data_IF_466154500253
#
_entry.id   IF_466154500253
#
_cell.length_a   1.000
_cell.length_b   1.000
_cell.length_c   1.000
_cell.angle_alpha   90.00
_cell.angle_beta   90.00
_cell.angle_gamma   90.00
#
_symmetry.space_group_name_H-M   'P 1'
#
loop_
_entity.id
_entity.type
_entity.pdbx_description
1 polymer ?
#
# COMPACT_ATOMS: atom_id res chain seq x y z
N UNK A 1 8.13 7.55 -31.35
CA UNK A 1 6.66 6.63 -30.97
C UNK A 1 6.42 6.43 -29.57
N UNK A 2 7.50 5.40 -28.92
CA UNK A 2 7.00 5.29 -27.65
C UNK A 2 6.41 6.59 -26.38
N UNK A 3 7.16 7.45 -26.03
CA UNK A 3 6.94 8.57 -25.29
C UNK A 3 5.56 9.11 -25.83
N UNK A 4 5.42 9.12 -26.90
CA UNK A 4 3.53 9.36 -27.06
C UNK A 4 2.93 8.34 -26.86
N UNK A 5 2.91 7.29 -27.00
CA UNK A 5 2.12 6.33 -26.38
C UNK A 5 1.50 6.26 -24.74
N UNK A 6 3.16 6.07 -24.62
CA UNK A 6 3.53 6.75 -22.72
C UNK A 6 2.28 7.85 -22.30
N UNK A 7 2.46 8.89 -23.40
CA UNK A 7 1.34 10.19 -22.83
C UNK A 7 -0.42 10.12 -23.14
N UNK A 8 -0.07 8.97 -24.35
CA UNK A 8 -1.66 8.61 -24.70
C UNK A 8 -2.10 7.75 -23.77
N UNK A 9 -1.36 6.84 -23.04
CA UNK A 9 -1.69 6.07 -22.48
C UNK A 9 -2.56 6.81 -20.85
N UNK A 10 -1.30 7.15 -20.30
CA UNK A 10 -1.69 8.03 -19.22
C UNK A 10 -3.26 9.01 -18.99
N UNK A 11 -3.50 9.66 -20.70
CA UNK A 11 -4.37 10.62 -20.55
C UNK A 11 -5.63 10.28 -21.07
N UNK A 12 -5.96 8.47 -21.36
CA UNK A 12 -6.89 7.47 -21.70
C UNK A 12 -7.23 7.23 -20.16
N UNK A 13 -5.95 6.70 -19.29
CA UNK A 13 -6.31 6.17 -18.19
C UNK A 13 -7.18 6.93 -17.02
N UNK A 14 -6.78 8.53 -17.70
CA UNK A 14 -7.51 9.61 -16.45
C UNK A 14 -9.12 9.46 -17.21
N UNK A 15 -9.27 9.67 -18.49
CA UNK A 15 -10.47 9.46 -18.97
C UNK A 15 -11.33 8.11 -18.35
N UNK A 16 -10.95 6.90 -18.66
CA UNK A 16 -11.37 5.66 -18.12
C UNK A 16 -11.58 6.30 -16.71
N UNK A 17 -10.63 6.52 -15.84
CA UNK A 17 -10.94 6.59 -14.47
C UNK A 17 -12.34 7.28 -13.64
N UNK A 18 -12.41 8.09 -14.44
CA UNK A 18 -13.22 9.33 -14.27
C UNK A 18 -14.50 8.75 -14.76
N UNK A 19 -14.63 8.07 -15.90
CA UNK A 19 -16.29 7.23 -16.22
C UNK A 19 -16.59 5.80 -14.96
N UNK A 20 -15.39 5.83 -14.50
CA UNK A 20 -15.50 4.22 -13.19
C UNK A 20 -15.95 4.35 -11.92
N UNK A 21 -15.57 5.72 -11.34
CA UNK A 21 -14.96 6.42 -10.38
C UNK A 21 -16.54 6.17 -9.68
N UNK A 22 -17.77 6.17 -10.12
CA UNK A 22 -18.77 5.70 -9.09
C UNK A 22 -18.99 4.09 -8.94
N UNK A 23 -18.92 3.41 -9.44
CA UNK A 23 -18.59 1.80 -9.91
C UNK A 23 -18.31 1.20 -8.28
N UNK A 24 -18.92 0.61 -7.62
CA UNK A 24 -18.66 -0.19 -6.43
C UNK A 24 -17.22 -0.66 -6.35
N UNK A 25 -16.31 -0.78 -5.51
CA UNK A 25 -15.24 -1.42 -5.07
C UNK A 25 -14.95 -2.39 -4.08
N UNK A 26 -15.50 -3.22 -3.95
CA UNK A 26 -15.96 -4.25 -2.63
C UNK A 26 -14.49 -5.07 -2.64
N UNK A 27 -14.15 -5.48 -3.92
CA UNK A 27 -12.89 -6.04 -3.53
C UNK A 27 -11.34 -5.41 -3.47
N UNK A 28 -10.26 -5.99 -3.18
CA UNK A 28 -9.22 -5.43 -3.57
C UNK A 28 -8.23 -6.67 -2.28
N UNK A 29 -7.18 -5.75 -1.90
CA UNK A 29 -6.11 -6.07 -0.96
C UNK A 29 -5.46 -4.94 0.16
N UNK A 30 -5.01 -5.42 1.14
CA UNK A 30 -3.73 -4.76 1.95
C UNK A 30 -2.36 -4.85 1.78
N UNK A 31 -2.04 -3.89 1.42
CA UNK A 31 -0.40 -4.22 1.33
C UNK A 31 -0.16 -3.89 2.46
N UNK A 32 1.31 -4.62 2.56
CA UNK A 32 1.94 -4.13 4.11
C UNK A 32 3.02 -3.71 3.78
N UNK A 33 4.28 -3.11 4.40
CA UNK A 33 5.88 -3.07 3.94
C UNK A 33 6.13 -2.33 5.47
N UNK A 34 7.41 -2.94 5.45
CA UNK A 34 8.14 -2.42 6.85
C UNK A 34 9.48 -2.38 6.59
N UNK A 35 10.13 -1.16 6.72
CA UNK A 35 11.46 -0.83 6.43
C UNK A 35 11.94 -0.10 7.99
N UNK A 36 12.70 -1.18 8.55
CA UNK A 36 13.08 -1.08 9.93
C UNK A 36 12.33 -0.53 10.56
N UNK A 37 12.24 1.01 11.12
CA UNK A 37 11.21 1.50 12.23
C UNK A 37 10.37 2.12 11.73
N UNK A 38 9.73 2.19 10.31
CA UNK A 38 8.90 2.36 10.01
C UNK A 38 8.29 1.16 8.81
N UNK A 39 7.07 1.85 8.92
CA UNK A 39 6.01 0.66 8.61
C UNK A 39 4.70 1.15 7.82
N UNK A 40 4.08 0.94 6.65
CA UNK A 40 2.90 1.22 5.74
C UNK A 40 1.93 0.20 5.38
N UNK A 41 0.89 0.48 5.89
CA UNK A 41 -0.59 -0.65 5.79
C UNK A 41 -1.40 0.48 4.84
N UNK A 42 -1.42 -0.07 3.58
CA UNK A 42 -2.65 0.49 2.56
C UNK A 42 -3.82 -0.67 2.04
N UNK A 43 -4.85 0.04 2.09
CA UNK A 43 -6.10 -0.33 1.66
C UNK A 43 -6.65 0.28 0.13
N UNK A 44 -6.39 -0.91 -0.83
CA UNK A 44 -6.76 -0.67 -2.20
C UNK A 44 -7.96 -1.58 -3.01
N UNK A 45 -8.41 -1.26 -3.48
CA UNK A 45 -9.94 -1.50 -3.32
C UNK A 45 -10.16 -1.60 -5.34
N UNK A 46 -10.84 -2.75 -5.39
CA UNK A 46 -11.04 -2.86 -7.00
C UNK A 46 -13.09 -3.25 -7.30
N UNK A 47 -12.95 -3.85 -8.19
CA UNK A 47 -14.62 -3.95 -8.67
C UNK A 47 -14.58 -5.76 -8.49
N UNK A 48 -13.39 -6.44 -8.57
CA UNK A 48 -14.00 -7.77 -8.84
C UNK A 48 -12.44 -8.70 -8.39
N UNK A 49 -12.70 -9.63 -7.73
CA UNK A 49 -11.74 -10.08 -7.42
C UNK A 49 -10.63 -11.07 -7.70
N UNK A 50 -10.91 -11.38 -9.08
CA UNK A 50 -9.69 -11.21 -10.26
C UNK A 50 -9.00 -10.44 -10.55
N UNK A 51 -9.71 -9.25 -10.32
CA UNK A 51 -8.26 -7.88 -10.77
C UNK A 51 -7.52 -7.36 -9.49
N UNK A 52 -8.04 -8.01 -7.88
CA UNK A 52 -6.98 -8.18 -7.26
C UNK A 52 -6.22 -9.29 -6.84
N UNK A 53 -6.22 -10.67 -7.60
CA UNK A 53 -5.39 -10.94 -7.93
C UNK A 53 -4.25 -11.10 -8.28
N UNK A 54 -4.17 -9.63 -9.87
CA UNK A 54 -3.80 -9.73 -10.73
C UNK A 54 -2.88 -9.17 -10.62
N UNK A 55 -1.52 -9.54 -11.58
CA UNK A 55 0.07 -9.17 -11.62
C UNK A 55 0.09 -7.57 -11.40
N UNK A 56 -0.74 -6.88 -12.31
CA UNK A 56 -0.49 -5.40 -12.78
C UNK A 56 -1.43 -4.68 -11.27
N UNK A 57 -2.24 -5.36 -10.53
CA UNK A 57 -3.24 -4.39 -9.69
C UNK A 57 -2.03 -4.93 -8.31
N UNK A 58 -1.00 -6.03 -8.28
CA UNK A 58 0.17 -6.15 -7.20
C UNK A 58 0.79 -4.98 -7.54
N UNK A 59 1.56 -5.01 -8.72
CA UNK A 59 2.43 -4.00 -8.90
C UNK A 59 2.25 -2.39 -8.29
N UNK A 60 0.42 -1.98 -8.62
CA UNK A 60 0.13 -0.80 -8.48
C UNK A 60 0.86 -0.74 -6.71
N UNK A 61 -0.33 -1.89 -6.13
CA UNK A 61 -0.35 -2.15 -5.11
C UNK A 61 1.08 -1.25 -4.24
N UNK A 62 2.15 -2.26 -4.85
CA UNK A 62 3.69 -2.37 -4.56
C UNK A 62 4.11 -0.99 -4.57
N UNK A 63 3.70 -0.02 -5.64
CA UNK A 63 4.32 1.48 -5.96
C UNK A 63 3.52 2.45 -5.09
N UNK A 64 2.41 2.13 -4.16
CA UNK A 64 1.31 2.97 -3.69
C UNK A 64 1.87 2.43 -2.02
N UNK A 65 2.39 1.39 -1.52
CA UNK A 65 2.77 0.84 -0.42
C UNK A 65 4.42 1.77 -0.11
N UNK A 66 4.98 1.53 -1.15
CA UNK A 66 6.34 2.28 -0.85
C UNK A 66 6.42 3.76 -0.86
N UNK A 67 5.55 4.28 -1.70
CA UNK A 67 4.81 6.01 -1.56
C UNK A 67 4.98 6.34 -0.03
N UNK A 68 3.91 5.71 0.57
CA UNK A 68 3.35 5.80 1.69
C UNK A 68 4.45 5.36 2.78
N UNK A 69 5.53 4.22 2.73
CA UNK A 69 6.54 4.08 3.14
C UNK A 69 7.79 4.92 3.13
N UNK A 70 8.11 5.54 2.23
CA UNK A 70 8.43 6.65 1.88
C UNK A 70 8.11 8.05 2.60
N UNK A 71 6.83 8.28 2.31
CA UNK A 71 6.65 9.35 3.27
C UNK A 71 6.24 9.08 5.23
N UNK A 72 6.28 7.94 5.65
CA UNK A 72 6.67 7.47 6.98
C UNK A 72 8.12 7.70 7.07
N UNK A 73 9.32 7.20 6.13
CA UNK A 73 10.47 7.66 6.52
C UNK A 73 10.89 9.35 6.46
N UNK A 74 10.26 9.79 6.40
CA UNK A 74 10.77 11.71 5.80
C UNK A 74 9.85 11.66 7.76
N UNK A 75 8.87 11.34 7.72
CA UNK A 75 8.48 12.08 9.47
C UNK A 75 9.69 11.68 10.45
N UNK A 76 9.59 13.01 11.33
CA UNK A 76 10.52 12.70 12.90
C UNK A 76 9.66 11.66 13.49
N UNK A 77 10.55 11.07 14.52
CA UNK A 77 9.83 10.08 15.21
C UNK A 77 9.78 11.11 16.47
N UNK A 78 8.32 11.15 17.18
CA UNK A 78 8.48 12.17 18.37
C UNK A 78 7.75 11.57 19.89
N UNK A 79 7.11 10.16 19.61
CA UNK A 79 6.56 9.58 20.51
C UNK A 79 7.57 7.96 20.28
N UNK A 80 7.21 6.91 21.15
CA UNK A 80 7.78 5.62 21.44
C UNK A 80 7.10 4.93 20.33
N UNK A 81 5.91 5.42 19.67
CA UNK A 81 5.14 4.84 18.54
C UNK A 81 3.96 6.14 18.02
N UNK A 82 4.47 6.63 17.20
CA UNK A 82 3.37 7.70 15.75
C UNK A 82 3.17 6.95 14.95
N UNK A 83 1.70 7.23 14.67
CA UNK A 83 0.59 6.75 13.96
C UNK A 83 -0.18 8.19 13.27
N UNK A 84 0.16 7.31 11.75
CA UNK A 84 -0.70 8.68 11.21
C UNK A 84 -1.91 8.28 10.02
N UNK A 85 -2.93 8.77 9.67
CA UNK A 85 -3.59 7.71 8.80
C UNK A 85 -3.97 8.73 7.77
N UNK A 86 -3.58 8.33 7.08
CA UNK A 86 -4.07 8.74 5.38
C UNK A 86 -4.78 8.18 5.30
N UNK A 87 -6.35 9.50 4.45
CA UNK A 87 -7.03 9.16 3.54
C UNK A 87 -6.64 9.53 2.04
N UNK A 88 -8.10 8.73 1.05
CA UNK A 88 -7.69 8.64 -0.09
C UNK A 88 -7.08 10.04 -0.51
N UNK A 89 -7.35 11.18 -0.43
CA UNK A 89 -7.34 12.66 -1.56
C UNK A 89 -5.90 12.67 -0.57
N UNK A 90 -5.24 12.77 0.58
CA UNK A 90 -4.11 12.75 0.64
C UNK A 90 -2.40 11.57 0.17
N UNK A 91 -3.44 10.56 -0.13
CA UNK A 91 -2.73 9.57 -0.84
C UNK A 91 -2.85 9.51 -2.26
N UNK A 92 -3.76 9.92 -2.93
CA UNK A 92 -3.77 10.41 -4.21
C UNK A 92 -2.68 11.19 -4.87
N UNK A 93 -2.34 11.85 -3.97
CA UNK A 93 -1.58 13.39 -4.42
C UNK A 93 -0.06 13.06 -3.47
N UNK A 94 0.24 11.67 -3.21
CA UNK A 94 1.70 11.01 -2.69
C UNK A 94 2.31 11.29 -3.80
N UNK A 95 3.64 11.61 -3.90
CA UNK A 95 4.60 11.14 -5.12
C UNK A 95 4.78 9.80 -4.87
N UNK A 96 4.98 8.61 -5.97
CA UNK A 96 6.03 7.49 -6.13
C UNK A 96 7.31 7.65 -5.92
N UNK A 97 7.97 7.02 -5.78
CA UNK A 97 9.64 6.76 -6.38
C UNK A 97 10.35 7.31 -7.22
N UNK A 98 9.29 6.92 -8.43
CA UNK A 98 9.63 7.65 -9.62
C UNK A 98 8.75 8.84 -10.37
N UNK A 99 8.54 9.71 -9.36
CA UNK A 99 7.83 11.05 -9.32
C UNK A 99 6.60 11.25 -9.94
N UNK A 100 6.01 10.34 -10.44
CA UNK A 100 4.67 10.23 -10.25
C UNK A 100 3.38 10.24 -8.93
N UNK A 101 2.49 11.38 -9.47
CA UNK A 101 1.76 10.69 -7.96
C UNK A 101 0.52 9.49 -8.07
N UNK A 102 0.96 8.96 -6.84
CA UNK A 102 -0.50 7.70 -6.63
C UNK A 102 -2.00 7.82 -7.39
N UNK A 103 -2.15 8.73 -7.60
CA UNK A 103 -3.62 9.31 -8.76
C UNK A 103 -2.94 8.72 -10.19
N UNK A 104 -1.78 9.22 -10.62
CA UNK A 104 -1.45 8.60 -11.95
C UNK A 104 -0.97 7.82 -12.38
N UNK A 105 -0.74 6.53 -11.47
CA UNK A 105 -0.31 5.03 -11.48
C UNK A 105 -1.71 4.60 -11.35
N UNK A 106 -2.86 4.92 -10.59
CA UNK A 106 -3.80 4.33 -10.36
C UNK A 106 -4.79 4.32 -11.60
N UNK A 107 -4.94 5.68 -12.32
CA UNK A 107 -5.34 6.00 -13.32
C UNK A 107 -4.92 5.24 -14.71
N UNK A 108 -3.15 5.02 -14.55
CA UNK A 108 -2.89 4.22 -15.57
C UNK A 108 -3.25 2.76 -15.53
N UNK A 109 -3.40 2.55 -14.35
CA UNK A 109 -3.23 0.79 -14.36
C UNK A 109 -5.35 0.54 -14.49
N UNK A 110 -6.38 1.47 -13.94
CA UNK A 110 -7.53 1.62 -14.41
C UNK A 110 -7.27 1.71 -16.60
N UNK A 111 -6.84 2.66 -16.48
CA UNK A 111 -7.00 2.25 -17.73
C UNK A 111 -6.37 1.21 -18.73
N UNK A 112 -5.58 0.44 -18.13
CA UNK A 112 -5.06 -0.94 -18.31
C UNK A 112 -6.06 -2.17 -18.29
N UNK A 113 -6.14 -2.44 -16.52
CA UNK A 113 -7.38 -2.89 -16.60
C UNK A 113 -8.91 -2.96 -16.74
N UNK A 114 -9.27 -1.86 -17.30
CA UNK A 114 -10.59 -1.48 -17.22
C UNK A 114 -11.67 -1.43 -16.11
N UNK A 115 -11.03 -1.75 -14.76
CA UNK A 115 -11.75 -1.72 -13.84
C UNK A 115 -11.88 -0.68 -12.59
N UNK A 116 -12.67 0.23 -11.98
CA UNK A 116 -12.70 1.43 -11.23
C UNK A 116 -11.56 1.01 -10.28
N UNK A 117 -10.25 1.48 -9.60
CA UNK A 117 -9.36 1.14 -8.36
C UNK A 117 -9.69 2.54 -7.55
N UNK A 118 -9.70 1.94 -6.50
CA UNK A 118 -9.58 3.23 -4.75
C UNK A 118 -8.64 2.85 -4.48
N UNK A 119 -7.56 4.05 -4.15
CA UNK A 119 -6.72 3.66 -2.82
C UNK A 119 -7.46 4.07 -1.84
N UNK A 120 -7.91 3.85 -1.09
CA UNK A 120 -8.80 4.02 0.25
C UNK A 120 -8.33 4.49 1.46
N UNK A 121 -7.50 4.08 2.13
CA UNK A 121 -6.46 4.72 3.37
C UNK A 121 -4.96 4.17 3.55
N UNK A 122 -4.24 4.73 4.08
CA UNK A 122 -3.19 4.53 4.69
C UNK A 122 -2.91 4.46 6.41
N UNK A 123 -2.29 3.53 7.18
CA UNK A 123 -1.48 3.60 8.35
C UNK A 123 -0.36 3.85 8.02
N UNK A 124 0.19 4.80 8.40
CA UNK A 124 1.96 5.29 8.63
C UNK A 124 2.08 4.68 10.25
N UNK A 125 3.32 4.07 10.24
CA UNK A 125 3.47 3.92 11.56
C UNK A 125 5.51 4.07 11.94
N UNK A 126 5.77 5.12 12.38
CA UNK A 126 7.12 5.16 12.67
C UNK A 126 7.78 4.98 14.33
N UNK A 127 8.43 3.46 14.63
CA UNK A 127 8.53 3.50 16.17
C UNK A 127 9.81 3.76 16.13
N UNK A 128 10.20 3.81 17.79
CA UNK A 128 11.53 4.72 18.52
C UNK A 128 12.36 3.16 18.49
N UNK A 129 13.65 3.40 17.83
CA UNK A 129 14.81 2.25 17.94
C UNK A 129 14.58 0.95 18.75
N UNK A 130 14.21 1.53 20.13
CA UNK A 130 13.99 0.78 21.12
C UNK A 130 12.97 -0.56 21.42
N UNK A 131 12.11 0.21 20.24
CA UNK A 131 11.09 -0.98 20.07
C UNK A 131 11.09 -1.66 18.65
N UNK A 132 10.55 -2.71 18.55
CA UNK A 132 10.43 -3.68 17.26
C UNK A 132 9.29 -3.21 16.40
N UNK A 133 9.45 -3.22 14.88
CA UNK A 133 7.98 -3.24 14.49
C UNK A 133 8.15 -4.38 13.02
N UNK A 134 6.97 -4.72 13.07
CA UNK A 134 6.34 -6.13 12.40
C UNK A 134 5.08 -6.01 11.76
N UNK A 135 4.90 -6.50 10.52
CA UNK A 135 3.70 -6.24 9.96
C UNK A 135 3.55 -7.52 9.17
N UNK A 136 2.39 -8.03 9.06
CA UNK A 136 2.14 -9.45 8.24
C UNK A 136 0.55 -9.06 7.58
N UNK A 137 0.64 -10.09 6.82
CA UNK A 137 -1.04 -10.28 6.03
C UNK A 137 -1.68 -11.68 5.71
N UNK A 138 -2.62 -11.64 5.77
CA UNK A 138 -3.62 -12.72 5.20
C UNK A 138 -4.41 -12.79 4.52
N UNK A 139 -4.32 -13.61 3.76
CA UNK A 139 -3.62 -14.77 3.82
C UNK A 139 -1.88 -14.48 3.13
N UNK A 140 -0.58 -15.23 3.74
CA UNK A 140 0.55 -15.07 3.97
C UNK A 140 1.46 -15.27 2.12
N UNK A 141 1.73 -14.27 1.35
CA UNK A 141 2.04 -14.79 0.38
C UNK A 141 3.57 -15.58 0.46
N UNK A 142 3.55 -16.83 -0.42
CA UNK A 142 4.49 -17.42 -0.13
C UNK A 142 6.17 -17.16 -0.23
N UNK A 143 6.11 -16.07 -0.25
CA UNK A 143 7.61 -14.91 -0.79
C UNK A 143 7.63 -13.28 -0.43
N UNK A 144 7.13 -12.81 0.41
CA UNK A 144 6.94 -11.51 1.28
C UNK A 144 8.07 -10.20 0.89
N UNK A 145 9.00 -10.17 -0.26
CA UNK A 145 9.36 -9.00 -0.20
C UNK A 145 9.66 -8.21 -1.72
N UNK A 146 9.41 -6.90 -1.13
CA UNK A 146 9.36 -5.64 -0.34
C UNK A 146 7.95 -5.78 0.63
N UNK A 147 7.48 -6.24 -0.22
CA UNK A 147 5.85 -5.96 -0.04
C UNK A 147 5.33 -7.39 0.46
N UNK A 148 4.05 -6.94 1.14
CA UNK A 148 3.58 -8.31 1.70
C UNK A 148 1.81 -8.02 1.02
N UNK A 149 1.54 -8.83 0.78
CA UNK A 149 -0.62 -8.92 0.03
C UNK A 149 -1.21 -9.76 1.20
N UNK A 150 -2.38 -9.21 1.44
CA UNK A 150 -3.44 -9.98 1.88
C UNK A 150 -5.31 -9.51 1.73
N UNK A 151 -5.77 -10.29 2.51
CA UNK A 151 -7.37 -9.79 2.56
C UNK A 151 -7.10 -8.52 3.98
N UNK A 152 -6.57 -9.16 4.90
CA UNK A 152 -6.06 -8.60 5.95
C UNK A 152 -4.90 -8.33 6.31
N UNK A 153 -4.32 -7.22 7.31
CA UNK A 153 -2.88 -6.78 7.56
C UNK A 153 -2.69 -6.22 8.59
N UNK A 154 -2.04 -6.27 9.71
CA UNK A 154 -1.52 -6.15 10.78
C UNK A 154 -0.06 -5.25 10.67
N UNK A 155 0.11 -4.23 11.68
CA UNK A 155 1.03 -3.74 11.84
C UNK A 155 1.47 -3.51 13.67
N UNK A 156 2.86 -4.43 13.73
CA UNK A 156 2.76 -4.04 15.16
C UNK A 156 4.46 -3.62 15.83
N UNK A 157 3.75 -3.16 17.10
CA UNK A 157 5.01 -2.12 17.50
C UNK A 157 5.05 -2.83 18.99
N UNK A 158 6.33 -3.84 19.63
CA UNK A 158 6.44 -4.13 20.31
C UNK A 158 7.84 -3.65 21.50
N UNK A 159 8.10 -4.05 22.89
CA UNK A 159 9.39 -4.34 23.16
C UNK A 159 9.65 -5.81 23.40
N UNK A 160 10.64 -6.02 23.14
CA UNK A 160 11.03 -7.56 23.24
C UNK A 160 12.89 -7.17 24.10
N UNK A 161 13.44 -8.20 24.94
CA UNK A 161 15.07 -8.21 25.27
C UNK A 161 15.64 -8.88 24.47
N UNK A 162 14.83 -9.65 23.76
CA UNK A 162 15.25 -11.14 23.03
C UNK A 162 14.55 -10.60 21.38
N UNK A 163 15.18 -10.96 20.31
CA UNK A 163 15.12 -11.09 18.94
C UNK A 163 14.61 -12.33 18.92
N UNK A 164 12.96 -11.88 19.22
CA UNK A 164 12.22 -13.16 18.50
C UNK A 164 11.00 -12.10 17.85
N UNK A 165 11.65 -12.40 16.31
CA UNK A 165 10.54 -12.32 14.63
C UNK A 165 9.58 -13.69 14.97
N UNK A 166 9.55 -14.70 15.38
CA UNK A 166 8.26 -15.65 15.78
C UNK A 166 7.42 -15.14 16.31
N UNK A 167 7.81 -14.64 17.46
CA UNK A 167 6.87 -14.14 18.49
C UNK A 167 5.88 -12.53 18.04
N UNK A 168 6.43 -11.90 16.91
CA UNK A 168 6.01 -10.75 16.45
C UNK A 168 5.16 -11.32 15.26
N UNK A 169 5.41 -12.37 14.73
CA UNK A 169 4.12 -13.19 13.86
C UNK A 169 3.14 -13.38 14.32
N UNK A 170 3.34 -13.96 14.95
CA UNK A 170 2.60 -14.74 15.80
C UNK A 170 1.37 -14.34 16.38
N UNK A 171 1.94 -12.91 17.13
CA UNK A 171 0.87 -11.76 17.60
C UNK A 171 -0.11 -10.80 16.85
N UNK A 172 0.65 -10.70 15.34
CA UNK A 172 0.42 -10.30 13.74
C UNK A 172 -0.69 -11.61 13.61
N UNK A 173 -0.66 -12.34 13.83
CA UNK A 173 -1.88 -13.22 13.23
C UNK A 173 -2.67 -13.56 14.33
N UNK A 174 -2.48 -13.30 15.79
CA UNK A 174 -3.55 -12.94 16.69
C UNK A 174 -4.46 -12.20 16.24
N UNK A 175 -3.63 -10.83 15.66
CA UNK A 175 -4.80 -9.58 15.58
C UNK A 175 -5.42 -9.81 14.05
N UNK A 176 -5.09 -11.07 13.00
CA UNK A 176 -6.02 -10.91 11.93
C UNK A 176 -7.26 -11.96 11.87
#
# INVERSE_FOLDING_TARGET
AEAWLREQAQAMGWSKAQKLQGRSTKQGLIAVMVDKNHGALVEINCETDFVARNKTFHGLAEIIVSAVLKFTGDQKIVEQVNKTLLDAETLKNLAALDGKSVADHAALTIGSIGENIQVKRALCMSVDPSLRLVGCTHPAPVNPIPASFGRYGALLAYKSPEENKALGMQLCQHII
#
